data_IF_520624298702
#
_entry.id   IF_520624298702
#
_cell.length_a   1.000
_cell.length_b   1.000
_cell.length_c   1.000
_cell.angle_alpha   90.00
_cell.angle_beta   90.00
_cell.angle_gamma   90.00
#
_symmetry.space_group_name_H-M   'P 1'
#
loop_
_entity.id
_entity.type
_entity.pdbx_description
1 polymer ?
#
# COMPACT_ATOMS: atom_id res chain seq x y z
N UNK A 1 13.60 -28.66 22.97
CA UNK A 1 13.13 -27.73 21.79
C UNK A 1 13.66 -28.01 20.48
N UNK A 2 13.37 -27.99 19.41
CA UNK A 2 13.83 -28.48 18.04
C UNK A 2 14.17 -27.41 17.47
N UNK A 3 15.84 -27.69 17.30
CA UNK A 3 16.45 -26.70 16.47
C UNK A 3 15.76 -26.65 14.99
N UNK A 4 15.29 -27.18 14.51
CA UNK A 4 15.04 -27.19 12.96
C UNK A 4 13.66 -26.49 12.72
N UNK A 5 12.93 -25.75 13.80
CA UNK A 5 12.30 -25.10 13.49
C UNK A 5 12.16 -23.76 13.11
N UNK A 6 13.48 -23.67 13.81
CA UNK A 6 13.95 -21.94 13.85
C UNK A 6 14.30 -21.64 12.25
N UNK A 7 14.91 -22.70 12.08
CA UNK A 7 15.24 -22.38 10.47
C UNK A 7 14.27 -22.60 9.42
N UNK A 8 13.18 -22.85 9.34
CA UNK A 8 12.26 -22.93 8.88
C UNK A 8 11.65 -21.75 8.92
N UNK A 9 11.77 -21.11 7.22
CA UNK A 9 10.85 -19.46 6.71
C UNK A 9 9.32 -19.68 7.68
N UNK A 10 9.28 -18.78 7.85
CA UNK A 10 7.78 -18.84 8.44
C UNK A 10 7.04 -17.25 8.04
N UNK A 11 5.96 -16.89 7.30
CA UNK A 11 5.27 -16.36 7.56
C UNK A 11 5.46 -14.76 8.67
N UNK A 12 5.29 -13.81 8.46
CA UNK A 12 4.95 -12.46 9.09
C UNK A 12 3.98 -12.67 9.72
N UNK A 13 3.95 -12.04 10.69
CA UNK A 13 2.50 -11.88 12.12
C UNK A 13 2.12 -10.96 11.86
N UNK A 14 1.16 -10.34 12.29
CA UNK A 14 0.02 -9.12 11.48
C UNK A 14 1.11 -8.13 12.26
N UNK A 15 1.28 -7.98 13.47
CA UNK A 15 1.96 -7.46 13.70
C UNK A 15 2.89 -6.40 13.51
N UNK A 16 3.86 -7.39 13.06
CA UNK A 16 5.31 -7.19 12.40
C UNK A 16 4.72 -6.62 11.04
N UNK A 17 3.77 -7.37 9.52
CA UNK A 17 3.32 -6.74 8.53
C UNK A 17 3.06 -5.10 9.22
N UNK A 18 2.39 -4.89 10.28
CA UNK A 18 2.18 -3.35 10.57
C UNK A 18 3.03 -2.50 10.12
N UNK A 19 4.02 -2.97 11.32
CA UNK A 19 5.00 -2.42 11.90
C UNK A 19 5.81 -1.52 10.31
N UNK A 20 5.88 -2.59 9.69
CA UNK A 20 7.12 -2.43 8.49
C UNK A 20 6.27 -1.74 7.72
N UNK A 21 4.75 -1.41 7.37
CA UNK A 21 3.87 -0.64 6.38
C UNK A 21 3.75 0.63 7.19
N UNK A 22 3.88 0.65 8.38
CA UNK A 22 4.16 2.46 9.26
C UNK A 22 5.41 2.85 8.98
N UNK A 23 6.73 1.84 9.03
CA UNK A 23 7.73 2.53 9.05
C UNK A 23 7.81 2.72 7.31
N UNK A 24 7.20 1.90 6.40
CA UNK A 24 7.58 2.14 5.04
C UNK A 24 6.88 3.91 4.31
N UNK A 25 5.41 4.39 5.31
CA UNK A 25 4.45 5.17 5.06
C UNK A 25 5.55 6.47 5.95
N UNK A 26 5.80 6.48 6.58
CA UNK A 26 6.59 7.41 7.54
C UNK A 26 8.16 8.00 6.26
N UNK A 27 8.57 6.74 6.06
CA UNK A 27 9.53 7.05 5.29
C UNK A 27 9.12 8.15 3.72
N UNK A 28 8.02 7.16 3.03
CA UNK A 28 7.43 7.70 2.27
C UNK A 28 7.13 9.45 2.54
N UNK A 29 6.58 9.81 3.42
CA UNK A 29 5.99 11.14 3.98
C UNK A 29 7.18 11.69 3.54
N UNK A 30 7.93 11.57 3.88
CA UNK A 30 9.69 12.62 4.03
C UNK A 30 9.61 12.92 2.79
N UNK A 31 9.14 12.29 1.08
CA UNK A 31 9.96 12.71 0.15
C UNK A 31 7.71 12.92 -0.52
N UNK A 32 7.03 12.23 -0.58
CA UNK A 32 6.06 12.89 -1.20
C UNK A 32 4.74 12.98 -0.63
N UNK A 33 4.04 13.94 -0.57
CA UNK A 33 2.31 13.55 0.24
C UNK A 33 1.80 12.26 -0.51
N UNK A 34 1.06 11.40 0.69
CA UNK A 34 0.27 10.08 0.24
C UNK A 34 -0.98 10.62 1.08
N UNK A 35 -1.99 9.75 0.25
CA UNK A 35 -3.52 9.63 0.39
C UNK A 35 -3.73 9.40 1.12
N UNK A 36 -3.48 7.73 0.43
CA UNK A 36 -3.92 6.32 1.26
C UNK A 36 -2.92 5.41 1.34
N UNK A 37 -2.75 4.52 2.16
CA UNK A 37 -2.01 3.26 1.72
C UNK A 37 -2.97 1.88 1.64
N UNK A 38 -2.92 0.92 1.22
CA UNK A 38 -3.61 0.17 1.15
C UNK A 38 -2.76 -1.17 0.73
N UNK A 39 -3.28 -1.97 2.13
CA UNK A 39 -2.25 -3.51 1.83
C UNK A 39 -3.81 -4.21 1.34
N UNK A 40 -2.98 -5.25 0.18
CA UNK A 40 -3.88 -6.23 -0.46
C UNK A 40 -3.04 -7.86 -0.33
N UNK A 41 -3.58 -8.32 -1.51
CA UNK A 41 -2.70 -9.79 -1.46
C UNK A 41 -2.60 -10.32 -0.47
N UNK A 42 -1.84 -11.42 -0.27
CA UNK A 42 -1.73 -12.93 0.65
C UNK A 42 -1.68 -12.31 2.09
N UNK A 43 -1.42 -11.37 2.20
CA UNK A 43 -1.37 -10.67 3.99
C UNK A 43 -2.68 -9.82 4.25
N UNK A 44 -3.26 -9.29 3.33
CA UNK A 44 -4.88 -8.87 3.53
C UNK A 44 -5.20 -9.54 3.60
N UNK A 45 -5.22 -11.11 3.08
CA UNK A 45 -6.48 -12.11 2.93
C UNK A 45 -6.32 -13.11 4.06
N UNK A 46 -4.88 -12.18 4.63
CA UNK A 46 -4.95 -13.59 5.81
C UNK A 46 -4.58 -15.29 5.74
N UNK A 47 -3.52 -15.35 3.84
CA UNK A 47 -3.46 -16.36 3.99
C UNK A 47 -2.06 -16.68 3.35
N UNK A 48 -0.91 -15.42 3.95
CA UNK A 48 0.17 -15.69 3.40
C UNK A 48 1.12 -16.74 3.73
N UNK A 49 2.28 -17.24 2.77
CA UNK A 49 2.99 -18.10 3.02
C UNK A 49 4.54 -17.48 3.16
N UNK A 50 5.46 -18.83 3.54
CA UNK A 50 6.94 -18.21 3.64
C UNK A 50 7.55 -17.10 3.09
N UNK A 51 7.57 -16.89 2.01
CA UNK A 51 8.17 -15.80 0.86
C UNK A 51 7.05 -14.78 0.42
N UNK A 52 5.50 -14.51 1.03
CA UNK A 52 4.79 -13.61 0.64
C UNK A 52 5.19 -12.22 0.47
N UNK A 53 5.45 -11.66 -0.80
CA UNK A 53 5.64 -9.96 -0.52
C UNK A 53 4.43 -9.43 0.08
N UNK A 54 4.70 -8.35 0.67
CA UNK A 54 4.02 -7.19 1.23
C UNK A 54 3.65 -6.36 -0.02
N UNK A 55 2.30 -6.91 -0.26
CA UNK A 55 1.85 -6.07 -1.96
C UNK A 55 0.96 -4.89 -1.26
N UNK A 56 1.13 -3.74 -1.30
CA UNK A 56 0.79 -2.00 -1.08
C UNK A 56 0.54 -1.24 -2.39
N UNK A 57 -0.75 -1.03 -1.83
CA UNK A 57 -1.50 0.53 -3.12
C UNK A 57 -0.80 1.60 -2.41
N UNK A 58 -0.10 2.48 -3.05
CA UNK A 58 0.00 3.78 -2.46
C UNK A 58 -1.07 5.07 -2.87
N UNK A 59 -1.84 5.34 -2.50
CA UNK A 59 -2.84 6.77 -3.19
C UNK A 59 -2.12 8.00 -3.05
N UNK A 60 -1.86 8.70 -4.13
CA UNK A 60 -0.79 10.48 -4.12
C UNK A 60 -0.92 10.83 -5.41
N UNK A 61 -1.72 12.29 -5.37
CA UNK A 61 -1.72 13.19 -6.30
C UNK A 61 -0.21 13.34 -6.90
N UNK A 62 1.11 13.27 -6.24
CA UNK A 62 2.34 13.64 -6.69
C UNK A 62 2.66 12.35 -7.99
N UNK A 63 1.64 11.12 -8.52
CA UNK A 63 1.51 10.20 -9.07
C UNK A 63 1.16 11.00 -10.38
N UNK A 64 0.11 12.03 -10.41
CA UNK A 64 -0.19 12.48 -11.36
C UNK A 64 0.99 13.29 -13.04
N UNK A 65 0.34 12.80 -13.86
CA UNK A 65 0.67 13.69 -14.91
C UNK A 65 2.46 12.57 -15.03
N UNK A 66 2.93 11.80 -14.40
CA UNK A 66 3.97 11.04 -14.53
C UNK A 66 3.68 9.97 -15.47
N UNK A 67 4.53 9.36 -16.01
CA UNK A 67 5.07 8.28 -16.86
C UNK A 67 4.74 6.87 -15.68
N UNK A 68 3.95 5.66 -16.03
CA UNK A 68 3.99 5.34 -14.73
C UNK A 68 4.97 4.23 -14.44
N UNK A 69 6.09 3.97 -15.58
CA UNK A 69 6.84 3.38 -14.79
C UNK A 69 7.89 4.36 -14.03
N UNK A 70 7.87 5.08 -14.19
CA UNK A 70 8.96 6.24 -13.20
C UNK A 70 8.06 6.49 -11.74
N UNK A 71 6.77 5.85 -11.85
CA UNK A 71 6.01 5.90 -10.52
C UNK A 71 6.57 4.84 -9.75
N UNK A 72 6.55 3.53 -10.38
CA UNK A 72 6.72 2.42 -10.34
C UNK A 72 8.05 1.83 -9.81
N UNK A 73 9.32 2.97 -10.51
CA UNK A 73 10.70 3.07 -10.35
C UNK A 73 10.88 4.34 -9.01
N UNK A 74 10.08 4.74 -9.32
CA UNK A 74 10.06 5.74 -7.53
C UNK A 74 10.01 4.58 -6.15
N UNK A 75 8.72 4.46 -6.62
CA UNK A 75 8.02 3.17 -4.97
C UNK A 75 9.34 2.10 -4.76
N UNK A 76 9.61 1.37 -5.94
CA UNK A 76 10.56 0.51 -5.67
C UNK A 76 12.18 0.66 -4.90
N UNK A 77 12.55 1.92 -5.23
CA UNK A 77 13.65 2.40 -5.13
C UNK A 77 13.66 3.11 -3.74
N UNK A 78 12.84 3.29 -2.96
CA UNK A 78 12.70 3.52 -1.49
C UNK A 78 11.94 2.24 -1.02
N UNK A 79 11.42 1.36 -1.39
CA UNK A 79 10.73 -0.12 -0.65
C UNK A 79 12.40 -0.96 -0.45
N UNK A 80 13.20 -0.84 -1.74
CA UNK A 80 14.22 -1.33 -1.65
C UNK A 80 15.08 -1.32 -0.57
N UNK A 81 15.20 0.35 -0.36
CA UNK A 81 16.07 1.08 1.02
C UNK A 81 15.67 0.34 2.12
N UNK A 82 14.52 0.47 2.24
CA UNK A 82 13.82 -0.12 3.70
C UNK A 82 13.63 -1.70 4.00
N UNK A 83 12.66 -2.09 2.70
CA UNK A 83 12.56 -3.23 3.13
C UNK A 83 12.12 -4.42 1.54
N UNK A 84 12.88 -5.29 1.54
CA UNK A 84 12.97 -6.03 0.09
C UNK A 84 11.70 -6.75 -0.07
N UNK A 85 10.69 -6.75 1.29
CA UNK A 85 9.36 -7.86 1.20
C UNK A 85 8.34 -7.26 0.55
N UNK A 86 8.64 -5.64 0.50
CA UNK A 86 7.16 -4.54 -0.09
C UNK A 86 7.25 -4.36 -1.56
N UNK A 87 6.44 -4.76 -1.77
CA UNK A 87 6.32 -4.59 -3.56
C UNK A 87 4.63 -3.23 -3.43
N UNK A 88 5.14 -2.20 -4.28
CA UNK A 88 4.34 -0.91 -4.20
C UNK A 88 3.61 -0.88 -5.17
N UNK A 89 2.85 -0.45 -5.93
CA UNK A 89 1.91 -0.25 -6.55
C UNK A 89 1.52 1.51 -6.49
N UNK A 90 1.61 2.26 -7.72
CA UNK A 90 1.07 3.51 -7.46
C UNK A 90 -0.06 3.64 -8.27
N UNK A 91 -0.84 4.52 -7.38
CA UNK A 91 -2.40 5.07 -8.22
C UNK A 91 -2.33 6.54 -7.68
N UNK A 92 -3.10 7.18 -8.84
CA UNK A 92 -2.97 8.79 -8.57
C UNK A 92 -4.99 8.59 -7.73
N UNK A 93 -4.72 9.89 -6.96
CA UNK A 93 -5.94 9.88 -6.46
C UNK A 93 -7.42 10.16 -7.61
N UNK A 94 -7.24 10.40 -8.32
CA UNK A 94 -7.93 11.03 -10.01
C UNK A 94 -8.24 9.33 -10.10
N UNK A 95 -7.71 7.91 -10.20
CA UNK A 95 -7.90 6.77 -10.73
C UNK A 95 -8.66 6.24 -9.09
N UNK A 96 -8.61 6.51 -8.33
CA UNK A 96 -9.18 6.03 -6.92
C UNK A 96 -10.92 6.77 -7.32
N UNK A 97 -10.89 7.75 -7.50
CA UNK A 97 -12.12 8.48 -8.13
C UNK A 97 -12.95 8.12 -8.81
N UNK A 98 -12.58 7.47 -10.10
CA UNK A 98 -12.98 6.57 -11.37
C UNK A 98 -12.66 5.13 -11.08
N UNK A 99 -13.03 4.70 -10.15
CA UNK A 99 -12.54 3.37 -9.95
C UNK A 99 -13.50 2.58 -11.09
N UNK A 100 -13.51 1.66 -12.21
CA UNK A 100 -14.64 0.58 -12.85
C UNK A 100 -14.49 -0.61 -12.01
N UNK A 101 -15.77 -0.84 -11.28
CA UNK A 101 -15.39 -1.98 -11.02
C UNK A 101 -14.93 -3.35 -11.11
N UNK A 102 -14.14 -3.73 -12.00
CA UNK A 102 -13.43 -4.68 -12.54
C UNK A 102 -12.18 -4.75 -13.14
N UNK A 103 -11.91 -3.28 -12.79
CA UNK A 103 -10.45 -2.58 -12.12
C UNK A 103 -9.35 -3.83 -10.71
N UNK A 104 -8.07 -3.86 -10.87
CA UNK A 104 -7.69 -3.87 -10.09
C UNK A 104 -7.82 -3.09 -8.70
N UNK A 105 -7.71 -1.95 -9.08
CA UNK A 105 -7.75 -0.62 -7.88
C UNK A 105 -9.29 -1.25 -7.13
N UNK A 106 -10.16 -1.45 -7.87
CA UNK A 106 -11.40 -1.59 -7.21
C UNK A 106 -11.70 -2.89 -6.06
N UNK A 107 -10.73 -4.22 -6.35
CA UNK A 107 -10.58 -5.02 -5.65
C UNK A 107 -9.88 -4.80 -4.19
N UNK A 108 -8.56 -4.38 -4.78
CA UNK A 108 -7.04 -3.87 -3.75
C UNK A 108 -8.91 -2.77 -2.45
N UNK A 109 -9.69 -1.66 -2.98
CA UNK A 109 -10.21 -0.72 -2.25
C UNK A 109 -11.29 -1.74 -1.28
N UNK A 110 -11.64 -2.65 -2.23
CA UNK A 110 -12.79 -3.65 -1.53
C UNK A 110 -12.70 -4.70 -0.42
N UNK A 111 -11.20 -4.97 -0.53
CA UNK A 111 -10.61 -5.95 0.10
C UNK A 111 -9.50 -5.93 0.95
N UNK A 112 -9.07 -5.05 0.79
CA UNK A 112 -7.74 -4.41 1.46
C UNK A 112 -7.65 -3.65 2.55
N UNK A 113 -6.87 -3.46 3.26
CA UNK A 113 -6.47 -3.15 4.92
C UNK A 113 -5.92 -1.73 4.33
N UNK A 114 -6.78 -0.74 5.05
CA UNK A 114 -6.03 0.41 4.80
C UNK A 114 -5.30 1.48 6.14
N UNK A 115 -4.26 2.03 5.80
CA UNK A 115 -3.54 2.59 6.36
C UNK A 115 -3.65 3.89 6.91
N UNK A 116 -3.86 4.85 7.80
CA UNK A 116 -3.89 6.08 7.24
C UNK A 116 -2.62 6.95 7.46
N UNK A 117 -2.26 7.93 6.90
CA UNK A 117 -1.50 8.60 6.26
C UNK A 117 -1.74 10.13 7.12
N UNK A 118 -0.61 11.05 7.14
CA UNK A 118 -0.77 12.58 7.44
C UNK A 118 -1.90 12.86 6.92
N UNK A 119 -2.04 12.65 5.76
CA UNK A 119 -3.53 13.09 4.70
C UNK A 119 -4.38 12.61 4.93
N UNK A 120 -4.67 11.56 5.17
CA UNK A 120 -5.60 10.60 5.05
C UNK A 120 -6.98 11.74 5.83
N UNK A 121 -6.92 12.03 6.34
CA UNK A 121 -8.15 12.71 7.07
C UNK A 121 -9.14 13.88 5.96
N UNK A 122 -8.10 14.57 5.21
CA UNK A 122 -8.30 15.20 4.36
C UNK A 122 -8.91 14.82 3.44
N UNK A 123 -7.87 13.52 2.30
CA UNK A 123 -8.16 12.47 1.28
C UNK A 123 -9.68 12.72 1.53
N UNK A 124 -10.32 11.99 2.89
CA UNK A 124 -11.56 11.25 2.82
C UNK A 124 -12.77 12.45 2.87
N UNK A 125 -12.61 13.46 3.49
CA UNK A 125 -13.50 14.63 3.57
C UNK A 125 -13.59 14.78 1.87
N UNK A 126 -12.58 14.71 1.26
CA UNK A 126 -12.52 15.69 -0.38
C UNK A 126 -13.26 14.24 -1.37
N UNK A 127 -13.12 13.27 -0.79
CA UNK A 127 -13.71 11.98 -1.31
C UNK A 127 -15.43 12.05 -0.86
N UNK A 128 -15.67 12.21 0.16
CA UNK A 128 -17.28 12.25 0.68
C UNK A 128 -17.79 13.59 -0.04
N UNK A 129 -17.09 14.69 0.18
CA UNK A 129 -17.70 16.26 -0.39
C UNK A 129 -18.14 15.99 -2.26
N UNK A 130 -17.31 15.46 -2.51
CA UNK A 130 -17.18 14.62 -4.31
C UNK A 130 -18.32 13.70 -4.48
N UNK A 131 -18.94 12.77 -3.09
CA UNK A 131 -19.75 12.14 -3.57
C UNK A 131 -20.96 12.73 -3.37
N UNK A 132 -21.20 13.82 -2.49
CA UNK A 132 -22.46 15.02 -1.67
C UNK A 132 -22.59 15.53 -3.38
N UNK A 133 -21.45 16.14 -4.06
CA UNK A 133 -21.71 17.01 -4.96
C UNK A 133 -22.41 16.31 -6.72
N UNK A 134 -22.09 15.20 -6.32
CA UNK A 134 -22.84 14.22 -7.63
C UNK A 134 -23.89 13.53 -7.24
#
# INVERSE_FOLDING_TARGET
MDKYVSHVPMALQEAQVNRIIRGFIARLEQEIPVQEVILFGSYAEGKPEAHSDIDIAVISDWFEGRPAIENLKFLSRIAARYNTMIEALAFTEKEYHKIDHRCLLARIVQTGKKYKTVQWREFVERRETFRVAH
#
